data_IF_347349296422
#
_entry.id   IF_347349296422
#
_cell.length_a   1.000
_cell.length_b   1.000
_cell.length_c   1.000
_cell.angle_alpha   90.00
_cell.angle_beta   90.00
_cell.angle_gamma   90.00
#
_symmetry.space_group_name_H-M   'P 1'
#
loop_
_entity.id
_entity.type
_entity.pdbx_description
1 polymer ?
#
# COMPACT_ATOMS: atom_id res chain seq x y z
N UNK A 1 -27.87 57.14 -8.38
CA UNK A 1 -27.35 55.74 -7.70
C UNK A 1 -27.62 54.69 -8.98
N UNK A 2 -26.99 54.07 -9.24
CA UNK A 2 -26.96 53.06 -9.91
C UNK A 2 -26.93 51.72 -9.11
N UNK A 3 -27.68 50.73 -9.16
CA UNK A 3 -27.90 49.59 -8.19
C UNK A 3 -26.69 48.89 -8.86
N UNK A 4 -25.57 48.31 -7.54
CA UNK A 4 -24.59 47.71 -8.12
C UNK A 4 -24.89 46.34 -8.27
N UNK A 5 -25.80 45.62 -9.23
CA UNK A 5 -25.81 44.59 -9.58
C UNK A 5 -24.51 43.63 -9.78
N UNK A 6 -24.15 43.00 -8.26
CA UNK A 6 -23.21 41.76 -7.98
C UNK A 6 -24.05 40.35 -8.75
N UNK A 7 -23.41 40.36 -10.33
CA UNK A 7 -23.61 39.12 -10.66
C UNK A 7 -22.30 38.24 -9.73
N UNK A 8 -23.25 37.48 -9.20
CA UNK A 8 -22.39 36.51 -8.95
C UNK A 8 -22.46 35.03 -9.97
N UNK A 9 -21.08 35.34 -10.42
CA UNK A 9 -20.55 34.67 -11.64
C UNK A 9 -20.69 32.93 -11.10
N UNK A 10 -22.15 32.58 -11.24
CA UNK A 10 -22.65 30.75 -10.58
C UNK A 10 -21.63 30.06 -12.18
N UNK A 11 -20.55 29.65 -11.49
CA UNK A 11 -19.79 28.53 -12.17
C UNK A 11 -20.76 27.53 -12.48
N UNK A 12 -20.43 27.13 -13.55
CA UNK A 12 -21.05 25.99 -14.46
C UNK A 12 -20.52 24.74 -13.63
N UNK A 13 -22.01 23.47 -13.61
CA UNK A 13 -21.53 22.54 -13.31
C UNK A 13 -20.05 21.82 -13.50
N UNK A 14 -20.06 21.89 -15.23
CA UNK A 14 -18.95 20.89 -15.67
C UNK A 14 -17.99 21.41 -14.98
N UNK A 15 -16.88 22.83 -14.54
CA UNK A 15 -16.37 23.03 -13.93
C UNK A 15 -15.96 22.92 -12.56
N UNK A 16 -17.24 22.96 -12.16
CA UNK A 16 -17.22 22.56 -10.70
C UNK A 16 -16.75 21.36 -10.28
N UNK A 17 -17.43 20.46 -11.32
CA UNK A 17 -17.60 19.06 -11.07
C UNK A 17 -15.98 18.55 -11.43
N UNK A 18 -15.17 19.23 -12.35
CA UNK A 18 -13.64 19.40 -12.91
C UNK A 18 -12.85 19.47 -11.92
N UNK A 19 -12.91 20.77 -11.18
CA UNK A 19 -12.15 21.36 -9.97
C UNK A 19 -12.18 20.56 -9.08
N UNK A 20 -13.08 20.46 -8.46
CA UNK A 20 -13.66 19.21 -6.96
C UNK A 20 -13.30 17.47 -7.29
N UNK A 21 -12.91 17.59 -8.81
CA UNK A 21 -12.79 15.99 -9.21
C UNK A 21 -14.10 15.03 -8.88
N UNK A 22 -15.01 15.93 -8.92
CA UNK A 22 -16.65 15.18 -8.98
C UNK A 22 -16.48 15.11 -7.49
N UNK A 23 -16.73 16.65 -7.10
CA UNK A 23 -16.57 16.49 -5.24
C UNK A 23 -16.04 15.28 -4.48
N UNK A 24 -14.75 14.97 -4.68
CA UNK A 24 -13.94 13.96 -3.74
C UNK A 24 -13.30 14.65 -3.37
N UNK A 25 -12.56 15.80 -3.72
CA UNK A 25 -11.71 16.92 -2.70
C UNK A 25 -12.37 16.86 -1.71
N UNK A 26 -11.78 16.69 -0.28
CA UNK A 26 -12.27 17.18 0.97
C UNK A 26 -12.67 16.24 1.75
N UNK A 27 -13.55 15.10 0.91
CA UNK A 27 -13.38 13.79 1.60
C UNK A 27 -12.50 13.52 2.32
N UNK A 28 -12.72 12.88 3.48
CA UNK A 28 -11.99 11.81 4.67
C UNK A 28 -11.66 10.52 3.80
N UNK A 29 -10.49 9.76 3.89
CA UNK A 29 -10.10 8.72 3.46
C UNK A 29 -9.09 7.79 4.07
N UNK A 30 -8.88 6.62 4.06
CA UNK A 30 -7.31 5.60 4.40
C UNK A 30 -7.55 6.02 6.12
N UNK A 31 -8.36 5.78 6.54
CA UNK A 31 -8.73 6.03 7.81
C UNK A 31 -8.04 5.03 8.89
N UNK A 32 -7.56 4.87 10.00
CA UNK A 32 -7.22 4.38 10.96
C UNK A 32 -7.72 4.23 12.82
N UNK A 33 -8.10 3.66 12.99
CA UNK A 33 -9.21 4.17 14.63
C UNK A 33 -8.39 3.77 15.45
N UNK A 34 -8.01 4.16 16.34
CA UNK A 34 -7.89 3.88 17.85
C UNK A 34 -9.03 4.17 18.80
N UNK A 35 -8.76 3.84 20.02
CA UNK A 35 -9.46 3.69 21.39
C UNK A 35 -10.70 5.03 21.29
N UNK A 36 -9.75 6.22 20.98
CA UNK A 36 -10.08 7.49 21.00
C UNK A 36 -10.02 8.70 20.01
N UNK A 37 -9.42 7.97 19.15
CA UNK A 37 -9.26 9.36 17.78
C UNK A 37 -9.51 7.89 16.47
N UNK A 38 -9.76 9.12 15.50
CA UNK A 38 -9.46 8.46 14.36
C UNK A 38 -8.10 9.52 12.95
N UNK A 39 -7.49 8.46 12.51
CA UNK A 39 -6.90 9.19 11.93
C UNK A 39 -6.92 9.30 9.75
N UNK A 40 -6.90 10.00 9.48
CA UNK A 40 -7.52 10.13 8.22
C UNK A 40 -6.69 10.99 7.14
N UNK A 41 -6.90 10.76 6.05
CA UNK A 41 -6.26 11.72 5.04
C UNK A 41 -7.34 12.61 4.43
N UNK A 42 -6.94 14.17 3.80
CA UNK A 42 -8.58 15.02 3.52
C UNK A 42 -7.51 15.37 3.00
N UNK A 43 -7.90 16.25 1.58
CA UNK A 43 -7.39 17.95 1.41
C UNK A 43 -7.96 18.85 2.50
N UNK A 44 -7.10 20.06 2.68
CA UNK A 44 -7.34 21.12 3.21
C UNK A 44 -9.12 21.59 2.91
N UNK A 45 -9.49 21.72 1.38
CA UNK A 45 -10.49 21.97 1.03
C UNK A 45 -11.23 21.22 -0.29
N UNK A 46 -12.30 21.50 -0.34
CA UNK A 46 -13.25 20.44 -1.51
C UNK A 46 -12.30 21.15 -2.94
N UNK A 47 -11.45 22.52 -3.58
CA UNK A 47 -10.71 22.85 -4.27
C UNK A 47 -9.34 22.32 -4.31
N UNK A 48 -8.58 21.88 -2.94
CA UNK A 48 -7.44 21.58 -3.25
C UNK A 48 -7.00 20.02 -3.01
N UNK A 49 -5.74 19.70 -4.01
CA UNK A 49 -5.98 18.24 -4.94
C UNK A 49 -4.79 17.58 -3.63
N UNK A 50 -4.51 18.67 -3.00
CA UNK A 50 -2.76 17.66 -1.77
C UNK A 50 -3.57 17.10 -0.52
N UNK A 51 -3.57 16.00 -0.50
CA UNK A 51 -3.61 15.63 0.76
C UNK A 51 -2.78 15.68 2.10
N UNK A 52 -3.45 15.61 3.03
CA UNK A 52 -2.80 15.82 4.50
C UNK A 52 -3.16 15.00 5.58
N UNK A 53 -2.65 14.76 6.50
CA UNK A 53 -2.43 14.09 7.73
C UNK A 53 -3.74 14.73 8.51
N UNK A 54 -5.02 14.11 9.12
CA UNK A 54 -6.06 14.82 9.87
C UNK A 54 -5.92 13.48 11.38
N UNK A 55 -6.43 14.14 12.27
CA UNK A 55 -6.91 13.63 13.45
C UNK A 55 -8.63 13.88 14.17
N UNK A 56 -9.30 13.03 14.25
CA UNK A 56 -10.17 13.30 14.82
C UNK A 56 -10.63 12.87 16.31
N UNK A 57 -10.98 13.48 17.28
CA UNK A 57 -10.92 13.10 18.95
C UNK A 57 -12.51 12.84 18.64
N UNK A 58 -12.56 11.47 18.74
CA UNK A 58 -13.91 10.60 19.09
C UNK A 58 -14.93 10.88 20.28
N UNK A 59 -14.39 11.36 20.84
CA UNK A 59 -14.75 11.86 22.87
C UNK A 59 -15.43 12.97 22.26
N UNK A 60 -14.68 14.34 21.80
CA UNK A 60 -15.18 15.53 21.71
C UNK A 60 -15.67 16.00 20.22
N UNK A 61 -15.25 15.30 19.35
CA UNK A 61 -15.55 15.40 17.96
C UNK A 61 -14.67 16.42 17.34
N UNK A 62 -13.38 16.94 18.19
CA UNK A 62 -12.75 17.75 17.31
C UNK A 62 -11.81 17.41 16.26
N UNK A 63 -11.33 18.04 15.00
CA UNK A 63 -10.92 17.68 14.36
C UNK A 63 -9.39 18.68 14.28
N UNK A 64 -8.11 18.05 13.71
CA UNK A 64 -6.80 18.90 14.06
C UNK A 64 -6.17 18.17 12.51
N UNK A 65 -5.71 18.70 11.91
CA UNK A 65 -4.29 18.94 11.09
C UNK A 65 -3.08 18.38 11.77
N UNK A 66 -2.59 17.49 11.91
CA UNK A 66 -1.05 16.56 12.26
C UNK A 66 -0.13 17.34 10.80
N UNK A 67 -0.35 17.37 10.10
CA UNK A 67 0.62 17.24 9.23
C UNK A 67 0.23 18.40 7.94
N UNK A 68 0.17 19.57 7.42
CA UNK A 68 -0.20 20.16 6.54
C UNK A 68 0.90 19.68 5.17
N UNK A 69 0.76 19.13 4.61
CA UNK A 69 1.53 18.49 3.33
C UNK A 69 2.08 20.10 2.62
N UNK A 70 1.38 21.26 2.60
CA UNK A 70 1.77 22.31 2.07
C UNK A 70 2.72 23.35 2.67
N UNK A 71 2.84 23.22 3.95
CA UNK A 71 3.08 23.98 5.53
C UNK A 71 4.06 23.00 5.89
N UNK A 72 4.20 21.94 5.89
CA UNK A 72 5.26 21.22 7.20
C UNK A 72 5.88 20.38 6.22
N UNK A 73 5.67 20.23 5.02
CA UNK A 73 6.65 19.06 3.62
C UNK A 73 7.38 20.32 3.43
N UNK A 74 8.41 21.10 3.39
CA UNK A 74 9.99 21.35 2.28
C UNK A 74 8.82 21.43 0.83
N UNK A 75 8.59 22.91 0.35
CA UNK A 75 8.22 22.39 -0.70
C UNK A 75 9.54 22.69 -1.78
N UNK A 76 10.48 21.12 -2.53
CA UNK A 76 11.29 21.15 -2.99
C UNK A 76 11.44 20.58 -4.25
N UNK A 77 11.55 20.89 -5.46
CA UNK A 77 11.69 20.32 -6.82
C UNK A 77 12.02 18.88 -6.58
N UNK A 78 11.56 18.22 -6.70
CA UNK A 78 12.14 16.54 -8.07
C UNK A 78 11.60 16.00 -8.74
N UNK A 79 12.53 15.60 -9.59
CA UNK A 79 11.39 14.88 -11.28
C UNK A 79 10.78 13.90 -11.08
N UNK A 80 9.55 13.93 -11.49
CA UNK A 80 8.09 13.11 -11.34
C UNK A 80 8.00 11.88 -10.59
N UNK A 81 7.07 11.64 -10.09
CA UNK A 81 6.54 10.25 -9.32
C UNK A 81 7.44 9.26 -9.81
N UNK A 82 8.28 7.87 -8.98
CA UNK A 82 8.44 7.05 -9.74
C UNK A 82 7.97 5.88 -10.55
N UNK A 83 8.43 5.83 -11.19
CA UNK A 83 7.76 4.65 -12.72
C UNK A 83 6.65 3.86 -11.48
N UNK A 84 7.11 2.94 -10.84
CA UNK A 84 6.41 2.42 -10.02
C UNK A 84 5.17 2.87 -9.09
N UNK A 85 5.58 3.93 -8.20
CA UNK A 85 4.54 5.12 -7.48
C UNK A 85 3.23 5.30 -8.87
N UNK A 86 3.91 5.98 -9.75
CA UNK A 86 3.03 6.11 -10.99
C UNK A 86 1.95 4.92 -11.16
N UNK A 87 2.80 4.12 -11.52
CA UNK A 87 1.65 2.96 -12.17
C UNK A 87 0.62 2.48 -10.45
N UNK A 88 1.42 2.09 -9.47
CA UNK A 88 0.44 1.68 -8.37
C UNK A 88 -0.56 3.03 -8.29
N UNK A 89 -0.34 4.19 -8.05
CA UNK A 89 -1.44 5.13 -8.42
C UNK A 89 -2.53 5.10 -8.92
N UNK A 90 -2.02 4.73 -10.09
CA UNK A 90 -2.96 4.27 -11.32
C UNK A 90 -3.74 3.03 -11.42
N UNK A 91 -3.42 2.01 -10.77
CA UNK A 91 -4.06 1.29 -10.33
C UNK A 91 -4.96 1.31 -9.12
N UNK A 92 -4.56 2.49 -7.88
CA UNK A 92 -5.48 2.96 -6.97
C UNK A 92 -6.67 3.71 -7.58
N UNK A 93 -6.13 4.07 -8.94
CA UNK A 93 -7.31 4.92 -9.14
C UNK A 93 -7.02 6.42 -8.28
N UNK A 94 -5.87 6.38 -7.82
CA UNK A 94 -5.43 7.72 -7.06
C UNK A 94 -4.79 8.92 -7.72
N UNK A 95 -5.45 10.08 -7.88
CA UNK A 95 -4.99 11.19 -8.48
C UNK A 95 -4.95 12.02 -7.63
N UNK A 96 -5.13 12.17 -6.00
CA UNK A 96 -4.25 13.20 -5.11
C UNK A 96 -2.75 13.37 -4.89
N UNK A 97 -2.21 14.92 -5.20
CA UNK A 97 -1.26 14.76 -4.73
C UNK A 97 -0.98 15.27 -3.02
N UNK A 98 0.25 15.25 -2.51
CA UNK A 98 0.66 15.71 -1.16
C UNK A 98 1.04 13.77 -0.52
N UNK A 99 0.12 13.34 0.76
CA UNK A 99 0.21 12.77 1.26
C UNK A 99 -1.24 11.71 0.79
N UNK A 100 -0.96 10.37 0.41
CA UNK A 100 -2.18 9.87 -0.37
C UNK A 100 -2.50 8.68 0.18
N UNK A 101 -1.47 7.71 1.23
CA UNK A 101 -1.32 6.59 2.45
C UNK A 101 -0.34 7.40 3.32
N UNK A 102 -1.06 6.58 4.67
CA UNK A 102 0.18 6.01 5.72
C UNK A 102 -0.19 5.01 6.57
N UNK A 103 0.98 4.80 7.46
CA UNK A 103 1.15 3.28 8.51
C UNK A 103 1.08 4.32 9.63
N UNK A 104 0.71 3.59 10.58
CA UNK A 104 0.55 3.95 12.31
C UNK A 104 1.31 2.65 13.13
N UNK A 105 2.21 3.07 14.09
CA UNK A 105 2.41 1.89 14.98
C UNK A 105 1.02 1.58 15.66
N UNK A 106 1.53 0.15 16.46
CA UNK A 106 0.52 -0.02 17.20
C UNK A 106 -0.30 0.82 18.69
N UNK A 107 1.07 1.22 19.06
CA UNK A 107 -0.04 2.73 20.02
C UNK A 107 -0.12 3.88 19.48
N UNK A 108 -0.50 4.15 18.54
CA UNK A 108 -1.08 5.42 17.93
C UNK A 108 0.00 6.60 18.14
N UNK A 109 1.04 6.11 18.39
CA UNK A 109 1.97 6.93 18.49
C UNK A 109 3.07 7.90 16.80
N UNK A 110 3.20 7.14 16.81
CA UNK A 110 4.05 7.46 15.30
C UNK A 110 3.31 7.14 14.09
N UNK A 111 2.90 8.09 13.04
CA UNK A 111 2.53 7.86 12.00
C UNK A 111 4.25 7.73 10.60
N UNK A 112 3.98 7.06 9.72
CA UNK A 112 4.63 7.55 8.29
C UNK A 112 4.35 7.18 7.05
N UNK A 113 4.34 8.14 6.51
CA UNK A 113 3.69 7.95 5.13
C UNK A 113 4.83 8.93 3.88
N UNK A 114 4.64 8.91 2.89
CA UNK A 114 5.29 9.56 1.82
C UNK A 114 4.93 10.64 1.58
N UNK A 115 5.72 11.80 0.70
CA UNK A 115 4.91 12.71 0.06
C UNK A 115 6.74 13.20 -0.65
N UNK A 116 6.64 13.42 -2.05
CA UNK A 116 7.43 13.85 -3.27
C UNK A 116 8.27 12.95 -3.33
N UNK A 117 7.95 11.19 -2.95
CA UNK A 117 8.93 10.92 -2.97
C UNK A 117 9.97 10.06 -1.83
N UNK A 118 9.59 11.42 -0.86
CA UNK A 118 10.71 11.66 0.46
C UNK A 118 9.66 10.70 1.41
N UNK A 119 10.14 9.46 2.00
CA UNK A 119 9.12 8.96 3.58
C UNK A 119 9.99 10.67 4.85
N UNK A 120 8.54 10.32 5.33
CA UNK A 120 8.56 11.21 6.60
C UNK A 120 7.52 10.23 7.62
N UNK A 121 8.52 10.14 8.84
CA UNK A 121 7.96 9.92 10.01
C UNK A 121 7.53 11.41 10.80
N UNK A 122 6.26 11.20 11.32
CA UNK A 122 5.27 12.39 12.68
C UNK A 122 5.07 11.52 13.50
N UNK A 123 5.54 12.43 14.32
CA UNK A 123 5.45 12.31 16.17
C UNK A 123 3.67 12.48 16.15
N UNK A 124 2.84 11.79 16.25
CA UNK A 124 1.90 12.40 16.51
C UNK A 124 0.82 12.92 17.99
N UNK A 125 1.71 13.09 18.55
CA UNK A 125 1.15 14.00 20.02
C UNK A 125 2.30 15.18 20.18
N UNK A 126 2.76 15.97 19.22
CA UNK A 126 3.85 17.17 19.08
C UNK A 126 3.77 17.26 17.69
N UNK A 127 2.94 16.39 16.90
CA UNK A 127 3.20 17.01 15.06
C UNK A 127 4.50 17.31 14.45
N UNK A 128 5.54 16.60 15.48
CA UNK A 128 7.24 16.72 14.81
C UNK A 128 7.27 15.69 13.71
N UNK A 129 7.34 16.43 12.17
CA UNK A 129 8.03 15.85 11.49
C UNK A 129 9.24 15.98 10.74
N UNK A 130 9.46 14.23 10.59
CA UNK A 130 10.99 13.86 10.29
C UNK A 130 11.45 13.17 8.91
N UNK A 131 12.05 13.89 8.25
CA UNK A 131 12.31 12.99 6.77
C UNK A 131 13.40 11.92 7.00
N UNK A 132 12.84 10.58 6.61
CA UNK A 132 14.09 9.69 6.72
C UNK A 132 14.83 9.40 5.36
N UNK A 133 15.86 9.38 5.78
CA UNK A 133 16.82 8.79 4.36
C UNK A 133 16.44 7.63 3.93
N UNK A 134 17.00 7.51 2.51
CA UNK A 134 16.58 7.09 1.62
C UNK A 134 17.46 6.86 0.42
N UNK A 135 17.17 5.94 -0.52
CA UNK A 135 18.68 6.02 -1.47
C UNK A 135 17.74 6.61 -3.05
N UNK A 136 16.50 6.98 -2.58
CA UNK A 136 15.79 7.51 -4.26
C UNK A 136 14.46 7.46 -3.68
N UNK A 137 13.69 7.61 -4.90
CA UNK A 137 11.85 7.85 -4.03
C UNK A 137 11.35 6.88 -3.63
N UNK A 138 10.67 6.72 -2.38
CA UNK A 138 9.88 5.53 -1.75
C UNK A 138 8.56 5.47 -2.34
N UNK A 139 7.85 3.61 -2.04
CA UNK A 139 7.03 3.77 -2.74
C UNK A 139 6.49 2.99 -1.04
N UNK A 140 5.45 3.16 -0.78
CA UNK A 140 4.82 2.34 0.22
C UNK A 140 5.38 2.41 1.86
N UNK A 141 5.83 3.28 2.15
CA UNK A 141 6.45 3.34 3.60
C UNK A 141 5.27 2.59 4.87
N UNK A 142 5.93 1.81 5.11
CA UNK A 142 5.24 1.32 6.58
C UNK A 142 6.10 1.66 7.91
N UNK A 143 5.49 1.53 9.00
CA UNK A 143 6.21 1.25 10.55
C UNK A 143 5.96 -0.31 11.47
N UNK A 144 6.68 -0.58 11.67
CA UNK A 144 6.46 -1.36 12.57
C UNK A 144 5.35 -1.15 13.76
N UNK A 145 4.66 -2.65 13.98
CA UNK A 145 3.85 -2.48 15.43
C UNK A 145 4.76 -2.00 16.49
N UNK A 146 5.94 -2.37 16.68
CA UNK A 146 6.66 -1.43 18.04
C UNK A 146 7.26 0.34 17.63
N UNK A 147 7.13 0.47 15.96
CA UNK A 147 7.14 1.60 16.11
C UNK A 147 9.47 2.01 16.03
N UNK A 148 9.81 0.62 16.09
CA UNK A 148 11.32 0.67 16.26
C UNK A 148 11.92 1.15 14.35
N UNK A 149 10.92 0.10 13.58
CA UNK A 149 11.78 0.12 12.10
C UNK A 149 10.41 0.59 11.13
N UNK A 150 11.36 1.06 10.28
CA UNK A 150 10.07 2.17 8.85
C UNK A 150 10.87 1.24 7.67
N UNK A 151 9.75 0.32 7.16
CA UNK A 151 10.39 -0.54 5.98
C UNK A 151 9.64 0.50 4.72
N UNK A 152 10.03 0.50 3.50
CA UNK A 152 9.91 0.81 2.50
C UNK A 152 10.62 0.54 1.25
N UNK A 153 9.57 0.63 -0.36
CA UNK A 153 10.33 -0.01 -1.46
C UNK A 153 11.31 1.07 -2.33
N UNK A 154 12.67 1.22 -2.82
CA UNK A 154 13.11 2.00 -3.65
C UNK A 154 13.71 0.97 -4.40
N UNK A 155 13.08 1.57 -6.20
CA UNK A 155 13.86 0.78 -7.20
C UNK A 155 13.37 -1.05 -6.95
N UNK A 156 12.41 -1.08 -6.89
CA UNK A 156 12.07 -2.60 -6.77
C UNK A 156 12.88 -3.68 -5.76
N UNK A 157 13.83 -2.98 -4.88
CA UNK A 157 14.38 -3.43 -2.98
C UNK A 157 13.59 -3.13 -2.11
N UNK A 158 13.72 -3.62 -0.46
CA UNK A 158 12.95 -3.69 0.10
C UNK A 158 14.30 -2.47 1.21
N UNK A 159 13.99 -1.50 1.77
CA UNK A 159 14.68 -0.95 3.10
C UNK A 159 14.10 -0.94 4.01
N UNK A 160 15.12 -0.71 5.49
CA UNK A 160 14.72 -0.56 6.45
C UNK A 160 15.69 0.88 7.03
N UNK A 161 14.82 1.73 7.72
CA UNK A 161 15.48 2.71 8.86
C UNK A 161 14.98 2.42 10.21
N UNK A 162 15.80 2.58 10.94
CA UNK A 162 15.51 2.59 12.53
C UNK A 162 14.92 4.04 12.77
N UNK A 163 13.61 4.20 13.78
CA UNK A 163 13.18 5.33 13.79
C UNK A 163 13.79 5.57 15.00
N UNK A 164 14.44 4.64 15.99
CA UNK A 164 15.36 4.97 16.94
C UNK A 164 16.71 5.41 16.57
N UNK A 165 17.08 5.28 15.47
CA UNK A 165 18.95 5.84 14.98
C UNK A 165 18.39 6.16 13.68
N UNK A 166 18.00 7.05 13.00
CA UNK A 166 17.61 7.74 11.78
C UNK A 166 18.90 7.76 11.39
N UNK A 167 20.08 8.82 12.18
CA UNK A 167 21.22 8.94 11.27
C UNK A 167 22.30 7.78 10.92
N UNK A 168 21.84 6.26 11.57
CA UNK A 168 22.47 5.09 10.47
C UNK A 168 21.95 4.92 9.23
N UNK A 169 21.23 5.92 8.65
CA UNK A 169 20.54 5.78 7.47
C UNK A 169 19.86 4.41 6.82
N UNK A 170 19.75 3.78 5.67
CA UNK A 170 18.57 3.40 5.24
C UNK A 170 19.58 2.07 4.67
N UNK A 171 19.15 0.64 5.20
CA UNK A 171 19.74 -0.83 5.08
C UNK A 171 18.70 -1.47 4.09
N UNK A 172 19.25 -2.10 3.01
CA UNK A 172 18.76 -2.94 2.25
C UNK A 172 18.44 -4.53 2.54
N UNK A 173 17.70 -5.03 2.93
CA UNK A 173 17.08 -5.79 3.17
C UNK A 173 16.80 -6.97 2.47
N UNK A 174 16.18 -7.13 0.85
CA UNK A 174 16.06 -7.66 0.31
C UNK A 174 15.94 -6.55 -1.75
N UNK A 175 16.45 -7.29 -2.27
CA UNK A 175 16.96 -6.80 -3.23
C UNK A 175 16.91 -7.31 -4.81
N UNK A 176 16.25 -7.27 -5.82
CA UNK A 176 16.19 -7.84 -7.33
C UNK A 176 17.29 -8.77 -7.61
N UNK A 177 17.49 -9.67 -7.78
CA UNK A 177 19.36 -10.70 -8.78
C UNK A 177 19.00 -10.30 -10.11
N UNK A 178 17.93 -9.81 -10.78
CA UNK A 178 17.83 -9.28 -12.28
C UNK A 178 16.71 -8.50 -12.46
N UNK A 179 16.69 -8.19 -13.68
CA UNK A 179 15.62 -7.02 -14.28
C UNK A 179 14.30 -7.32 -14.04
N UNK A 180 13.94 -8.51 -14.25
CA UNK A 180 11.98 -9.02 -14.15
C UNK A 180 12.34 -9.23 -12.67
N UNK A 181 12.85 -9.04 -11.63
CA UNK A 181 12.66 -9.39 -9.93
C UNK A 181 11.96 -7.95 -9.67
N UNK A 182 11.79 -8.41 -8.37
CA UNK A 182 10.94 -7.49 -8.18
C UNK A 182 10.65 -8.22 -6.69
N UNK A 183 11.36 -6.60 -4.66
CA UNK A 183 10.74 -7.69 -3.99
C UNK A 183 9.65 -6.20 -3.32
N UNK A 184 9.08 -6.59 -2.45
CA UNK A 184 8.29 -5.62 -1.23
C UNK A 184 6.74 -4.93 -1.94
N UNK A 185 6.37 -5.59 -3.57
CA UNK A 185 5.83 -4.52 -4.31
C UNK A 185 4.87 -5.80 -4.48
N UNK A 186 3.42 -5.70 -4.62
CA UNK A 186 2.57 -6.99 -5.54
C UNK A 186 3.03 -6.59 -6.86
N UNK A 187 2.74 -8.10 -7.20
CA UNK A 187 2.72 -8.16 -9.15
C UNK A 187 1.14 -7.78 -9.33
N UNK A 188 1.55 -7.80 -11.16
CA UNK A 188 0.40 -7.31 -12.04
C UNK A 188 -1.12 -7.50 -11.64
N UNK A 189 -1.27 -8.60 -11.89
CA UNK A 189 -2.33 -9.40 -11.27
C UNK A 189 -3.08 -9.15 -9.81
N UNK A 190 -2.16 -9.78 -9.03
CA UNK A 190 -2.55 -8.89 -7.27
C UNK A 190 -3.02 -7.68 -7.32
N UNK A 191 -2.45 -6.57 -8.36
CA UNK A 191 -2.98 -5.13 -7.79
C UNK A 191 -4.18 -4.86 -9.02
N UNK A 192 -4.23 -5.13 -9.96
CA UNK A 192 -5.05 -4.81 -11.04
C UNK A 192 -6.63 -5.76 -10.48
N UNK A 193 -6.12 -6.71 -10.40
CA UNK A 193 -7.69 -7.99 -10.41
C UNK A 193 -8.20 -8.35 -9.15
N UNK A 194 -7.19 -7.90 -7.72
CA UNK A 194 -7.23 -9.10 -7.07
C UNK A 194 -7.34 -7.69 -5.35
N UNK A 195 -7.05 -6.59 -6.24
CA UNK A 195 -7.41 -5.17 -5.73
C UNK A 195 -6.32 -5.38 -4.20
N UNK A 196 -5.12 -6.09 -4.35
CA UNK A 196 -3.96 -6.31 -3.58
C UNK A 196 -2.86 -5.50 -3.64
N UNK A 197 -2.43 -4.43 -3.31
CA UNK A 197 -1.58 -3.27 -3.70
C UNK A 197 -0.22 -3.38 -2.56
N UNK A 198 -0.45 -4.18 -1.84
CA UNK A 198 1.25 -4.07 -0.74
C UNK A 198 1.75 -5.62 -1.03
N UNK A 199 3.02 -5.09 -0.87
CA UNK A 199 3.83 -6.86 -1.53
C UNK A 199 4.67 -6.72 -0.07
N UNK A 200 5.10 -6.19 1.47
CA UNK A 200 5.59 -6.30 2.74
C UNK A 200 4.55 -5.85 3.74
N UNK A 201 4.78 -6.56 4.65
CA UNK A 201 4.48 -6.55 5.94
C UNK A 201 4.84 -6.79 6.93
N UNK A 202 4.58 -5.52 8.02
CA UNK A 202 5.60 -6.37 9.48
C UNK A 202 4.26 -6.93 10.33
N UNK A 203 5.32 -7.99 10.95
CA UNK A 203 4.26 -9.16 11.72
C UNK A 203 4.16 -8.55 12.56
N UNK A 204 2.97 -8.61 13.60
CA UNK A 204 2.27 -8.26 14.74
C UNK A 204 2.63 -8.88 15.53
N UNK A 205 2.70 -10.28 15.42
CA UNK A 205 3.14 -11.51 16.16
C UNK A 205 4.37 -11.45 16.44
N UNK A 206 5.52 -10.75 15.82
CA UNK A 206 6.65 -11.02 15.82
C UNK A 206 7.37 -9.65 15.80
N UNK A 207 8.21 -9.66 16.65
CA UNK A 207 8.89 -8.09 16.66
C UNK A 207 10.08 -8.39 15.39
N UNK A 208 10.39 -6.94 15.13
CA UNK A 208 11.24 -7.03 14.19
C UNK A 208 11.26 -7.69 12.64
N UNK A 209 10.23 -8.82 12.59
CA UNK A 209 9.82 -9.46 11.13
C UNK A 209 8.83 -8.85 9.97
N UNK A 210 9.82 -9.09 8.77
CA UNK A 210 8.98 -8.52 7.77
C UNK A 210 8.55 -9.52 6.66
N UNK A 211 7.33 -10.08 6.68
CA UNK A 211 6.64 -10.46 5.19
C UNK A 211 7.20 -9.98 4.46
N UNK A 212 7.74 -10.45 3.29
CA UNK A 212 7.84 -9.63 1.72
C UNK A 212 7.83 -10.46 0.83
N UNK A 213 7.13 -10.25 -0.31
CA UNK A 213 6.57 -10.75 -1.36
C UNK A 213 7.77 -10.46 -2.52
N UNK A 214 7.90 -11.45 -2.92
CA UNK A 214 9.14 -11.77 -4.27
C UNK A 214 8.40 -11.98 -5.35
N UNK A 215 8.43 -11.01 -6.65
CA UNK A 215 7.90 -11.90 -7.38
C UNK A 215 8.63 -11.51 -8.95
N UNK A 216 8.58 -12.71 -9.72
CA UNK A 216 9.51 -12.50 -10.75
C UNK A 216 8.93 -12.81 -12.33
N UNK A 217 8.89 -11.80 -13.19
CA UNK A 217 8.26 -11.90 -14.35
C UNK A 217 9.22 -12.29 -15.28
N UNK A 218 10.18 -13.09 -15.19
CA UNK A 218 11.40 -13.19 -16.61
C UNK A 218 10.24 -13.94 -17.63
N UNK A 219 9.29 -15.07 -17.11
CA UNK A 219 8.28 -16.04 -18.16
C UNK A 219 7.38 -15.33 -18.25
N UNK A 220 6.91 -14.07 -17.99
CA UNK A 220 5.68 -13.34 -18.37
C UNK A 220 5.59 -12.60 -19.99
N UNK A 221 5.02 -13.24 -20.85
CA UNK A 221 5.04 -12.13 -21.69
C UNK A 221 5.16 -10.43 -22.15
N UNK A 222 5.89 -10.19 -22.64
CA UNK A 222 6.61 -8.81 -23.01
C UNK A 222 5.75 -8.24 -24.02
N UNK A 223 4.47 -6.83 -23.67
CA UNK A 223 3.67 -5.94 -24.36
C UNK A 223 5.08 -4.76 -24.76
N UNK A 224 4.62 -4.21 -25.78
CA UNK A 224 4.66 -2.95 -26.35
C UNK A 224 3.22 -2.11 -26.74
N UNK A 225 3.85 -0.97 -26.15
CA UNK A 225 2.65 -0.11 -26.32
C UNK A 225 2.91 0.89 -26.76
N UNK A 226 2.76 1.77 -27.77
CA UNK A 226 2.96 3.16 -28.33
C UNK A 226 1.99 4.34 -27.81
N UNK A 227 2.99 4.94 -27.91
CA UNK A 227 1.69 6.86 -27.27
C UNK A 227 1.54 7.37 -28.51
N UNK A 228 0.06 7.06 -29.01
CA UNK A 228 -0.53 7.53 -30.00
C UNK A 228 -0.21 9.55 -30.30
N UNK A 229 0.14 10.03 -29.15
CA UNK A 229 0.06 11.49 -29.04
C UNK A 229 1.51 11.87 -29.22
N UNK A 230 2.51 10.28 -29.25
CA UNK A 230 3.68 10.59 -29.23
C UNK A 230 4.52 9.67 -30.32
N UNK A 231 3.86 9.76 -31.99
CA UNK A 231 4.34 8.55 -32.98
C UNK A 231 5.75 8.05 -32.88
N UNK A 232 6.65 9.33 -32.84
CA UNK A 232 7.70 9.06 -32.95
C UNK A 232 8.48 8.52 -31.78
N UNK A 233 7.93 8.43 -30.31
CA UNK A 233 8.41 8.08 -29.53
C UNK A 233 8.82 6.43 -30.04
N UNK A 234 10.00 6.04 -29.15
CA UNK A 234 9.80 4.24 -28.68
C UNK A 234 8.82 3.49 -28.46
N UNK A 235 8.07 2.91 -28.56
CA UNK A 235 7.11 1.77 -27.52
C UNK A 235 7.50 1.33 -26.03
N UNK A 236 6.77 1.88 -25.25
CA UNK A 236 7.16 1.37 -24.03
C UNK A 236 6.93 -0.13 -24.13
N UNK A 237 7.96 -0.94 -23.12
CA UNK A 237 7.95 -2.20 -23.42
C UNK A 237 7.32 -2.31 -21.64
N UNK A 238 6.09 -3.58 -21.21
CA UNK A 238 5.77 -3.76 -20.04
C UNK A 238 5.51 -5.05 -20.34
N UNK A 239 5.89 -6.09 -18.88
CA UNK A 239 5.80 -7.19 -19.06
C UNK A 239 3.53 -7.91 -18.95
N UNK A 240 3.24 -8.38 -19.20
CA UNK A 240 1.52 -8.40 -19.11
C UNK A 240 1.26 -10.16 -19.21
N UNK A 241 0.79 -10.22 -18.34
CA UNK A 241 0.08 -11.64 -17.95
C UNK A 241 -1.23 -11.80 -18.39
N UNK A 242 -1.44 -11.84 -20.55
CA UNK A 242 -2.68 -11.90 -20.93
C UNK A 242 -3.31 -13.45 -20.50
N UNK A 243 -4.61 -13.26 -20.30
CA UNK A 243 -4.92 -14.52 -20.25
C UNK A 243 -4.87 -15.88 -21.16
N UNK A 244 -4.38 -17.29 -20.32
CA UNK A 244 -3.79 -18.32 -20.70
C UNK A 244 -2.37 -18.49 -21.06
N UNK A 245 -1.77 -17.28 -20.56
CA UNK A 245 -0.16 -17.10 -20.71
C UNK A 245 0.55 -17.03 -19.32
N UNK A 246 1.46 -17.20 -18.94
CA UNK A 246 2.45 -16.77 -17.35
C UNK A 246 1.91 -15.84 -16.51
N UNK A 247 1.80 -16.26 -15.60
CA UNK A 247 1.60 -15.14 -14.50
C UNK A 247 3.51 -14.89 -13.81
N UNK A 248 3.58 -13.94 -13.15
CA UNK A 248 5.02 -13.77 -12.10
C UNK A 248 4.93 -15.03 -11.67
N UNK A 249 5.74 -15.38 -11.34
CA UNK A 249 6.30 -16.13 -9.84
C UNK A 249 6.08 -15.93 -9.13
N UNK A 250 5.15 -16.16 -8.26
CA UNK A 250 4.72 -15.18 -6.49
C UNK A 250 5.70 -16.02 -5.26
N UNK A 251 6.33 -15.83 -4.60
CA UNK A 251 6.97 -16.52 -3.68
C UNK A 251 6.85 -15.50 -2.32
N UNK A 252 6.38 -16.02 -0.73
CA UNK A 252 6.69 -14.99 0.57
C UNK A 252 7.89 -15.53 1.27
N UNK A 253 8.61 -14.50 1.77
CA UNK A 253 9.64 -14.14 2.65
C UNK A 253 9.53 -13.63 3.92
N UNK A 254 9.85 -14.36 4.78
CA UNK A 254 10.48 -13.62 6.15
C UNK A 254 11.84 -13.26 6.21
N UNK A 255 12.01 -12.06 6.69
CA UNK A 255 12.99 -11.04 6.85
C UNK A 255 13.29 -10.62 8.19
N UNK A 256 14.57 -11.21 8.85
CA UNK A 256 14.00 -11.05 10.20
C UNK A 256 15.57 -9.76 10.53
N UNK A 257 15.29 -9.14 11.85
CA UNK A 257 16.36 -8.04 12.21
C UNK A 257 18.23 -8.51 11.65
N UNK A 258 18.48 -9.75 12.24
CA UNK A 258 19.32 -10.13 11.57
C UNK A 258 20.03 -10.23 10.38
N UNK A 259 19.09 -9.58 9.58
CA UNK A 259 18.52 -9.74 7.54
C UNK A 259 18.62 -11.51 7.47
N UNK A 260 18.57 -12.42 8.31
CA UNK A 260 18.20 -14.21 7.96
C UNK A 260 16.73 -13.53 7.28
N UNK A 261 16.80 -14.22 5.64
CA UNK A 261 15.59 -14.33 4.96
C UNK A 261 15.50 -16.14 5.42
N UNK A 262 14.05 -16.43 4.95
CA UNK A 262 13.32 -17.46 4.96
C UNK A 262 12.37 -17.63 4.11
N UNK A 263 12.08 -18.40 3.18
CA UNK A 263 11.14 -19.16 2.30
C UNK A 263 9.73 -19.29 2.85
N UNK A 264 8.83 -18.64 2.72
CA UNK A 264 7.64 -19.51 3.09
C UNK A 264 6.93 -20.24 2.18
N UNK A 265 6.88 -21.50 2.04
CA UNK A 265 7.04 -22.47 0.56
C UNK A 265 5.51 -23.01 0.62
N UNK A 266 4.69 -22.57 -0.72
CA UNK A 266 3.84 -23.51 -0.76
C UNK A 266 3.72 -23.95 -2.39
N UNK A 267 2.64 -24.36 -3.00
CA UNK A 267 2.41 -25.36 -4.09
C UNK A 267 2.17 -24.18 -5.25
N UNK A 268 3.08 -23.54 -5.80
CA UNK A 268 2.96 -22.22 -6.71
C UNK A 268 2.23 -22.60 -8.11
N UNK A 269 2.30 -23.90 -8.31
CA UNK A 269 1.46 -24.46 -9.66
C UNK A 269 0.35 -24.30 -9.08
N UNK A 270 -0.33 -25.02 -8.14
CA UNK A 270 -1.80 -25.41 -8.09
C UNK A 270 -2.17 -23.58 -7.44
N UNK A 271 -1.77 -22.59 -6.51
CA UNK A 271 -2.16 -21.60 -6.24
C UNK A 271 -1.35 -20.69 -7.01
N UNK A 272 -1.49 -20.37 -8.05
CA UNK A 272 -0.28 -18.95 -8.67
C UNK A 272 -0.36 -17.59 -8.24
N UNK A 273 -1.95 -17.41 -7.66
CA UNK A 273 -2.15 -16.35 -7.25
C UNK A 273 -2.16 -16.01 -5.05
N UNK A 274 -1.19 -14.83 -4.76
CA UNK A 274 -1.30 -14.48 -3.74
C UNK A 274 -2.41 -13.61 -3.96
N UNK A 275 -3.80 -13.71 -2.87
CA UNK A 275 -4.87 -12.98 -3.40
C UNK A 275 -5.13 -11.78 -2.05
N UNK A 276 -4.54 -12.20 -1.19
CA UNK A 276 -4.96 -11.73 0.24
C UNK A 276 -3.73 -12.29 1.27
N UNK A 277 -3.06 -11.07 2.40
CA UNK A 277 -2.61 -11.36 3.15
C UNK A 277 -2.71 -10.58 4.48
N UNK A 278 -3.08 -10.51 5.56
CA UNK A 278 -3.64 -9.80 6.76
C UNK A 278 -3.14 -10.06 7.99
N UNK A 279 -1.57 -9.57 8.56
CA UNK A 279 -1.24 -9.63 9.48
C UNK A 279 -1.80 -9.30 10.90
N UNK A 280 -2.04 -10.29 11.81
CA UNK A 280 -2.67 -9.69 13.03
C UNK A 280 -2.37 -10.51 14.38
N UNK A 281 -1.58 -9.85 15.77
CA UNK A 281 -1.33 -10.04 16.38
C UNK A 281 -1.52 -11.54 17.20
N UNK A 282 -2.88 -12.23 16.40
CA UNK A 282 -3.46 -13.38 16.87
C UNK A 282 -2.58 -14.57 15.71
N UNK A 283 -1.92 -14.02 14.61
CA UNK A 283 -1.21 -14.44 13.33
C UNK A 283 -1.44 -13.97 12.05
N UNK A 284 -0.77 -14.30 10.99
CA UNK A 284 -1.17 -13.67 9.75
C UNK A 284 -1.77 -14.86 8.96
N UNK A 285 -2.64 -14.40 8.65
CA UNK A 285 -3.47 -15.00 6.98
C UNK A 285 -2.78 -14.85 5.65
N UNK A 286 -2.59 -16.07 5.43
CA UNK A 286 -2.20 -15.91 3.74
C UNK A 286 -3.47 -16.49 2.61
N UNK A 287 -4.05 -16.03 2.04
CA UNK A 287 -4.73 -16.50 1.42
C UNK A 287 -4.24 -17.15 0.00
N UNK A 288 -4.51 -17.57 -0.69
CA UNK A 288 -4.00 -18.76 -2.13
C UNK A 288 -5.25 -18.65 -3.14
N UNK A 289 -5.47 -18.21 -4.32
CA UNK A 289 -6.00 -18.74 -5.58
C UNK A 289 -5.46 -19.90 -6.61
N UNK A 290 -6.05 -20.53 -6.32
CA UNK A 290 -6.15 -21.44 -8.09
C UNK A 290 -6.13 -20.57 -9.41
N UNK A 291 -5.38 -21.67 -10.15
CA UNK A 291 -5.48 -20.32 -11.42
C UNK A 291 -7.30 -20.34 -12.10
N UNK A 292 -8.16 -21.48 -11.86
CA UNK A 292 -9.58 -20.67 -12.14
C UNK A 292 -9.61 -19.99 -11.30
N UNK A 293 -9.52 -19.20 -10.30
CA UNK A 293 -10.23 -18.53 -9.25
C UNK A 293 -11.10 -19.63 -8.27
N UNK A 294 -11.66 -20.19 -8.68
CA UNK A 294 -13.01 -21.05 -8.25
C UNK A 294 -12.58 -22.30 -6.93
N UNK A 295 -11.02 -22.13 -6.65
CA UNK A 295 -10.22 -22.70 -5.27
C UNK A 295 -9.85 -22.14 -4.65
N UNK A 296 -10.12 -21.91 -3.26
CA UNK A 296 -9.32 -21.13 -2.26
C UNK A 296 -8.83 -21.62 -1.05
N UNK A 297 -7.18 -21.63 -1.13
CA UNK A 297 -6.48 -22.09 0.28
C UNK A 297 -6.42 -21.11 1.22
N UNK A 298 -6.93 -21.32 2.70
CA UNK A 298 -7.05 -19.93 3.72
C UNK A 298 -5.94 -20.70 4.37
N UNK A 299 -4.63 -20.28 4.57
CA UNK A 299 -3.34 -20.01 5.53
C UNK A 299 -3.05 -19.19 6.63
N UNK A 300 -2.47 -19.81 7.61
CA UNK A 300 -1.92 -19.07 8.66
C UNK A 300 -0.13 -19.47 8.58
N UNK A 301 0.45 -18.49 9.10
CA UNK A 301 2.03 -18.31 8.78
C UNK A 301 1.99 -19.03 10.07
N UNK A 302 2.80 -20.17 10.52
CA UNK A 302 3.59 -20.34 11.09
C UNK A 302 5.12 -20.25 11.86
N UNK A 303 5.36 -18.85 12.17
CA UNK A 303 6.98 -18.38 12.35
C UNK A 303 7.82 -18.85 12.73
N UNK A 304 7.55 -20.17 13.87
CA UNK A 304 8.36 -20.98 14.59
C UNK A 304 8.96 -22.09 13.54
N UNK A 305 8.01 -22.46 12.77
CA UNK A 305 8.31 -23.35 11.30
C UNK A 305 8.60 -22.91 10.11
N UNK A 306 8.46 -21.48 10.13
CA UNK A 306 8.61 -21.17 8.43
C UNK A 306 7.88 -21.62 7.64
N UNK A 307 6.31 -21.95 7.76
CA UNK A 307 5.43 -22.84 7.14
C UNK A 307 4.03 -22.49 7.20
N UNK A 308 3.65 -22.89 5.79
CA UNK A 308 2.06 -22.08 6.17
C UNK A 308 1.16 -23.57 6.46
N UNK A 309 0.26 -22.92 7.27
CA UNK A 309 -0.70 -24.42 7.42
C UNK A 309 -2.09 -23.57 7.38
N UNK A 310 -2.24 -24.85 6.51
CA UNK A 310 -3.98 -24.68 5.76
C UNK A 310 -5.19 -24.67 6.79
N UNK A 311 -5.77 -23.99 7.41
CA UNK A 311 -7.11 -23.95 7.88
C UNK A 311 -8.04 -24.00 7.54
N UNK A 312 -8.40 -23.44 6.36
CA UNK A 312 -9.55 -23.20 5.50
C UNK A 312 -9.32 -23.60 4.04
N UNK A 313 -10.40 -24.60 3.34
CA UNK A 313 -10.10 -24.32 2.31
C UNK A 313 -11.66 -24.52 1.34
N UNK A 314 -11.80 -23.68 0.22
CA UNK A 314 -13.11 -23.48 -0.11
C UNK A 314 -13.22 -23.32 -1.73
N UNK A 315 -14.35 -23.93 -2.10
CA UNK A 315 -14.71 -24.10 -3.64
C UNK A 315 -16.06 -23.33 -3.72
N UNK A 316 -15.67 -22.66 -4.74
CA UNK A 316 -17.05 -22.41 -5.64
C UNK A 316 -17.54 -22.67 -7.07
N UNK A 317 -18.53 -23.54 -7.37
CA UNK A 317 -18.84 -23.34 -8.97
C UNK A 317 -18.52 -22.97 -10.11
N UNK A 318 -18.51 -21.23 -10.06
CA UNK A 318 -18.73 -20.61 -10.70
C UNK A 318 -16.80 -19.61 -10.85
N UNK A 319 -16.80 -18.94 -9.86
CA UNK A 319 -15.66 -17.83 -8.83
C UNK A 319 -15.80 -17.43 -7.67
N UNK A 320 -14.61 -17.51 -7.04
CA UNK A 320 -13.98 -16.88 -5.76
C UNK A 320 -14.18 -15.36 -5.71
N UNK A 321 -14.74 -14.31 -4.91
CA UNK A 321 -14.62 -12.92 -4.85
C UNK A 321 -13.75 -12.80 -3.77
N UNK A 322 -12.36 -12.01 -4.13
CA UNK A 322 -12.08 -11.73 -2.93
C UNK A 322 -12.19 -10.10 -2.55
N UNK A 323 -12.58 -10.22 -1.25
CA UNK A 323 -12.94 -9.08 -0.32
C UNK A 323 -11.91 -8.37 0.21
N UNK A 324 -11.70 -7.32 0.19
CA UNK A 324 -10.54 -6.18 1.05
C UNK A 324 -10.78 -6.52 2.80
N UNK A 325 -9.82 -6.96 3.11
CA UNK A 325 -9.99 -6.82 4.49
C UNK A 325 -10.22 -8.01 5.17
N UNK A 326 -10.79 -9.57 4.57
CA UNK A 326 -11.25 -10.42 4.74
C UNK A 326 -10.44 -11.72 3.87
N UNK A 327 -10.14 -12.80 4.44
CA UNK A 327 -10.17 -13.63 5.63
C UNK A 327 -9.12 -13.24 6.51
N UNK A 328 -9.30 -12.66 7.58
CA UNK A 328 -8.60 -12.57 8.96
C UNK A 328 -8.97 -12.90 10.01
N UNK A 329 -8.01 -13.02 11.38
CA UNK A 329 -8.21 -13.42 12.44
C UNK A 329 -8.62 -12.36 13.16
N UNK A 330 -9.55 -12.67 13.84
CA UNK A 330 -10.11 -11.70 15.35
C UNK A 330 -8.80 -12.21 16.37
N UNK A 331 -9.15 -11.11 18.11
CA UNK A 331 -8.62 -11.03 19.25
C UNK A 331 -8.05 -12.79 19.37
N UNK A 332 -9.39 -13.34 19.13
CA UNK A 332 -9.15 -14.30 19.82
C UNK A 332 -8.66 -15.85 19.05
N UNK A 333 -8.27 -15.54 17.86
CA UNK A 333 -7.73 -15.95 16.75
C UNK A 333 -8.92 -16.66 15.65
N UNK A 334 -9.96 -16.88 15.67
CA UNK A 334 -11.01 -17.16 14.95
C UNK A 334 -10.64 -16.56 13.37
N UNK A 335 -11.24 -17.50 12.52
CA UNK A 335 -10.99 -17.05 11.22
C UNK A 335 -12.69 -16.07 11.01
N UNK A 336 -12.38 -14.82 10.63
CA UNK A 336 -13.43 -14.20 9.82
C UNK A 336 -13.46 -13.93 8.39
N UNK A 337 -14.16 -14.51 7.96
CA UNK A 337 -14.61 -14.78 6.25
C UNK A 337 -16.18 -14.46 6.05
N UNK A 338 -15.88 -13.99 4.52
CA UNK A 338 -16.65 -13.94 3.90
C UNK A 338 -17.40 -15.37 3.47
N UNK A 339 -18.66 -15.88 3.65
CA UNK A 339 -19.04 -17.14 3.41
C UNK A 339 -20.34 -17.16 2.47
N UNK A 340 -20.46 -17.71 0.89
CA UNK A 340 -21.48 -17.48 0.39
C UNK A 340 -22.92 -18.14 1.27
N UNK A 341 -23.99 -17.82 0.75
CA UNK A 341 -25.34 -18.27 1.40
C UNK A 341 -25.43 -19.46 0.44
N UNK A 342 -25.45 -20.45 1.18
CA UNK A 342 -25.46 -21.83 1.38
C UNK A 342 -26.76 -22.92 0.08
#
# INVERSE_FOLDING_TARGET
MNPVTTEATFESYPRQRARTRGFQLGRPRNFHLTSDRALFIRSASGNDSAGSLWTIDLTSGQEHCIVDVRNDIPADNTDGLPAAERARRERMREVASGITAFSVDAAGATAVFAASGIPYLVDLSTAQVTALPAPGPVVDPRISSNGEGVSFVVNRAVYVVSANDIAAGATCIAKPSHEDETWGLSDFVASEELSRFRGHWWLPEVDDTLLVERFDETDVPQWWIADAAQPASEPASRRYPSAGSNNALVELWLIRADLTQVQISWDTNAFPYLASVAPAKSGTIVELLNRSQNLVSICVIDVDKNELREIQRRTDTAWIDVMPGVPCLDEESQLLEIVNDV
#
